data_IF_036701749246
#
_entry.id   IF_036701749246
#
_cell.length_a   1.000
_cell.length_b   1.000
_cell.length_c   1.000
_cell.angle_alpha   90.00
_cell.angle_beta   90.00
_cell.angle_gamma   90.00
#
_symmetry.space_group_name_H-M   'P 1'
#
loop_
_entity.id
_entity.type
_entity.pdbx_description
1 polymer ?
#
# COMPACT_ATOMS: atom_id res chain seq x y z
N UNK A 1 23.43 22.03 24.27
CA UNK A 1 21.98 22.67 23.67
C UNK A 1 22.35 23.76 22.48
N UNK A 2 23.48 24.32 22.76
CA UNK A 2 24.19 25.34 21.34
C UNK A 2 23.95 24.24 20.61
N UNK A 3 24.64 23.13 20.51
CA UNK A 3 24.93 22.81 19.22
C UNK A 3 23.51 21.93 18.45
N UNK A 4 22.94 21.53 19.75
CA UNK A 4 21.80 20.78 19.02
C UNK A 4 21.01 22.27 18.40
N UNK A 5 20.47 23.45 18.80
CA UNK A 5 20.24 24.56 18.30
C UNK A 5 20.77 24.65 16.91
N UNK A 6 22.29 24.49 16.84
CA UNK A 6 22.82 25.39 15.20
C UNK A 6 22.62 23.83 14.33
N UNK A 7 22.22 22.96 14.78
CA UNK A 7 21.77 21.73 14.00
C UNK A 7 21.19 21.84 13.05
N UNK A 8 19.80 22.46 14.11
CA UNK A 8 18.39 23.05 13.68
C UNK A 8 18.69 24.32 12.32
N UNK A 9 19.38 25.41 12.53
CA UNK A 9 19.30 26.09 11.70
C UNK A 9 20.30 26.00 10.85
N UNK A 10 21.72 24.77 10.49
CA UNK A 10 22.25 24.60 9.38
C UNK A 10 21.10 23.50 8.76
N UNK A 11 20.50 22.97 9.59
CA UNK A 11 20.00 21.79 8.29
C UNK A 11 18.73 22.71 7.25
N UNK A 12 18.31 23.85 8.08
CA UNK A 12 16.82 24.61 7.58
C UNK A 12 17.67 25.78 6.50
N UNK A 13 18.77 25.85 6.55
CA UNK A 13 19.95 27.12 6.24
C UNK A 13 20.17 26.01 4.80
N UNK A 14 20.31 25.21 5.24
CA UNK A 14 20.86 24.34 3.67
C UNK A 14 19.66 23.33 3.11
N UNK A 15 18.60 23.73 3.34
CA UNK A 15 17.64 22.33 2.68
C UNK A 15 17.70 22.29 1.60
N UNK A 16 17.78 23.65 0.73
CA UNK A 16 18.03 23.25 -0.50
C UNK A 16 18.90 22.76 -1.08
N UNK A 17 19.88 22.30 -0.89
CA UNK A 17 21.16 21.66 -1.08
C UNK A 17 21.25 20.50 -0.61
N UNK A 18 19.94 20.01 0.32
CA UNK A 18 20.14 18.53 0.91
C UNK A 18 18.91 18.14 0.02
N UNK A 19 17.88 18.80 -0.59
CA UNK A 19 16.75 18.63 -1.32
C UNK A 19 15.62 17.96 -0.22
N UNK A 20 16.15 19.06 1.31
CA UNK A 20 14.42 18.61 2.32
C UNK A 20 13.85 19.83 2.48
N UNK A 21 12.69 19.37 2.92
CA UNK A 21 11.58 20.53 3.26
C UNK A 21 12.16 21.45 4.53
N UNK A 22 12.62 22.68 4.47
CA UNK A 22 13.31 23.44 5.55
C UNK A 22 11.84 23.42 6.68
N UNK A 23 10.68 23.24 6.50
CA UNK A 23 9.74 22.94 7.68
C UNK A 23 9.51 22.20 8.34
N UNK A 24 10.20 20.73 8.23
CA UNK A 24 10.16 19.24 8.37
C UNK A 24 11.75 18.85 8.75
N UNK A 25 12.00 19.80 9.55
CA UNK A 25 13.27 19.12 10.31
C UNK A 25 13.04 18.87 11.67
N UNK A 26 12.86 17.63 11.75
CA UNK A 26 12.85 16.92 13.27
C UNK A 26 13.92 16.51 13.65
N UNK A 27 14.46 16.06 15.14
CA UNK A 27 15.54 15.77 15.79
C UNK A 27 15.27 14.13 16.70
N UNK A 28 15.75 13.39 16.44
CA UNK A 28 15.75 11.90 17.15
C UNK A 28 16.94 11.72 18.11
N UNK A 29 17.19 11.26 19.34
CA UNK A 29 18.36 11.23 20.08
C UNK A 29 18.01 9.95 21.13
N UNK A 30 19.14 9.09 21.58
CA UNK A 30 19.06 8.25 22.42
C UNK A 30 19.88 8.82 23.88
N UNK A 31 19.11 7.88 24.76
CA UNK A 31 19.62 8.75 26.65
C UNK A 31 20.36 10.07 26.27
N UNK A 32 21.45 10.33 26.35
CA UNK A 32 22.12 11.96 26.79
C UNK A 32 21.54 12.70 25.11
N UNK A 33 21.44 12.41 24.10
CA UNK A 33 20.80 12.57 23.16
C UNK A 33 19.85 12.93 22.89
N UNK A 34 18.85 12.25 23.62
CA UNK A 34 17.51 12.31 24.17
C UNK A 34 17.24 13.35 25.00
N UNK A 35 18.21 13.70 26.20
CA UNK A 35 17.96 14.68 26.91
C UNK A 35 18.47 15.98 26.19
N UNK A 36 19.10 15.92 25.09
CA UNK A 36 19.58 17.40 24.34
C UNK A 36 18.75 17.66 23.75
N UNK A 37 17.65 16.65 23.18
CA UNK A 37 16.58 17.02 21.91
C UNK A 37 15.42 17.60 23.24
N UNK A 38 15.07 16.68 24.04
CA UNK A 38 14.07 17.49 25.16
C UNK A 38 14.53 18.97 26.03
N UNK A 39 16.27 19.01 25.80
CA UNK A 39 16.19 20.47 26.15
C UNK A 39 16.28 21.79 24.74
N UNK A 40 16.29 21.27 23.81
CA UNK A 40 16.28 21.96 22.60
C UNK A 40 14.85 22.05 22.43
N UNK A 41 14.15 21.78 22.52
CA UNK A 41 12.47 21.47 22.24
C UNK A 41 11.38 22.46 23.32
N UNK A 42 12.53 22.84 24.31
CA UNK A 42 12.02 23.27 25.22
C UNK A 42 12.02 24.73 25.09
N UNK A 43 13.30 25.46 24.62
CA UNK A 43 13.89 26.55 25.06
C UNK A 43 14.90 27.27 23.28
N UNK A 44 14.77 26.52 22.09
CA UNK A 44 14.54 27.15 20.90
C UNK A 44 14.00 28.56 21.05
N UNK A 45 14.58 29.25 20.00
CA UNK A 45 14.17 30.44 19.40
C UNK A 45 13.69 29.71 17.63
N UNK A 46 12.60 30.87 17.36
CA UNK A 46 12.05 30.63 15.88
C UNK A 46 13.10 29.68 14.43
N UNK A 47 13.90 30.47 14.73
CA UNK A 47 14.73 29.45 13.79
C UNK A 47 15.66 28.03 13.95
N UNK A 48 15.82 27.91 15.59
CA UNK A 48 16.25 27.19 15.57
C UNK A 48 15.24 25.74 16.41
N UNK A 49 13.72 25.93 16.01
CA UNK A 49 12.87 25.31 16.66
C UNK A 49 12.86 23.88 15.61
N UNK A 50 12.87 22.62 16.02
CA UNK A 50 12.65 21.27 15.46
C UNK A 50 11.32 21.34 14.83
N UNK A 51 10.74 20.74 14.24
CA UNK A 51 9.64 20.90 13.37
C UNK A 51 8.89 19.51 14.14
N UNK A 52 9.71 18.76 14.56
CA UNK A 52 9.23 17.50 15.42
C UNK A 52 10.51 16.75 16.61
N UNK A 53 10.25 16.29 17.32
CA UNK A 53 11.42 15.81 18.02
C UNK A 53 10.63 14.22 18.54
N UNK A 54 11.73 12.94 18.92
CA UNK A 54 12.09 11.90 19.36
C UNK A 54 12.89 11.80 20.24
N UNK A 55 13.07 11.37 21.59
CA UNK A 55 13.43 11.23 22.89
C UNK A 55 12.97 9.26 23.00
N UNK A 56 14.41 8.74 22.57
CA UNK A 56 14.14 7.33 23.02
C UNK A 56 15.28 7.01 24.34
N UNK A 57 14.78 6.38 25.58
CA UNK A 57 15.12 6.37 26.75
C UNK A 57 15.85 7.84 27.48
N UNK A 58 15.53 8.73 27.02
CA UNK A 58 16.33 9.91 27.54
C UNK A 58 16.27 10.20 28.99
N UNK A 59 17.48 11.01 29.86
CA UNK A 59 17.31 11.38 31.01
C UNK A 59 16.84 12.46 31.36
N UNK A 60 15.42 12.73 31.50
CA UNK A 60 15.25 13.82 31.77
C UNK A 60 15.37 14.77 32.73
N UNK A 61 16.09 13.99 33.57
CA UNK A 61 16.78 14.93 35.10
C UNK A 61 17.80 16.16 34.65
N UNK A 62 18.07 16.33 33.54
CA UNK A 62 19.35 17.21 32.62
C UNK A 62 18.40 18.00 32.11
N UNK A 63 17.29 17.52 31.70
CA UNK A 63 16.83 18.34 30.32
C UNK A 63 16.47 19.98 31.02
N UNK A 64 16.89 21.06 30.17
CA UNK A 64 17.07 22.10 30.06
C UNK A 64 15.59 22.93 29.84
N UNK A 65 15.07 23.84 30.95
CA UNK A 65 13.38 24.33 30.23
C UNK A 65 12.66 24.09 31.45
N UNK A 66 12.43 25.27 31.66
CA UNK A 66 11.24 24.82 33.11
C UNK A 66 9.95 24.89 32.61
N UNK A 67 9.20 25.09 30.99
CA UNK A 67 7.81 25.02 30.84
C UNK A 67 7.96 24.40 29.30
N UNK A 68 7.03 24.10 29.05
CA UNK A 68 6.10 23.15 27.47
C UNK A 68 6.13 25.08 26.69
N UNK A 69 7.04 25.47 25.29
CA UNK A 69 6.36 26.42 24.85
C UNK A 69 5.52 26.22 23.98
N UNK A 70 4.59 27.21 23.75
CA UNK A 70 3.09 26.90 22.70
C UNK A 70 2.79 26.58 21.63
N UNK A 71 4.42 27.03 20.71
CA UNK A 71 4.26 26.35 19.82
C UNK A 71 5.20 25.08 19.72
N UNK A 72 5.65 24.23 20.67
CA UNK A 72 6.21 23.03 20.86
C UNK A 72 6.11 22.39 20.05
N UNK A 73 7.05 21.46 19.16
CA UNK A 73 6.98 20.54 18.63
C UNK A 73 6.44 19.67 18.97
N UNK A 74 5.09 18.51 18.23
CA UNK A 74 4.98 17.04 18.65
C UNK A 74 5.86 16.46 18.85
N UNK A 75 5.72 15.79 19.97
CA UNK A 75 6.78 14.57 20.92
C UNK A 75 7.07 13.46 20.72
N UNK A 76 7.59 12.44 20.55
CA UNK A 76 7.74 11.01 20.69
C UNK A 76 8.48 10.35 21.61
N UNK A 77 8.33 9.77 22.46
CA UNK A 77 8.94 9.04 23.17
C UNK A 77 8.24 7.74 23.37
N UNK A 78 10.14 6.96 23.85
CA UNK A 78 10.09 5.32 23.55
C UNK A 78 11.01 5.10 24.60
N UNK A 79 10.88 4.33 25.78
CA UNK A 79 11.48 3.77 26.59
C UNK A 79 11.29 2.14 27.44
N UNK A 80 12.13 1.47 28.12
CA UNK A 80 11.96 0.44 28.66
C UNK A 80 11.66 0.52 29.92
N UNK A 81 10.44 -0.11 30.61
CA UNK A 81 9.97 -0.29 32.16
C UNK A 81 10.98 -0.41 33.26
N UNK A 82 11.88 -1.50 33.03
CA UNK A 82 13.41 -1.61 33.31
C UNK A 82 14.68 -0.94 33.26
N UNK A 83 14.22 0.46 32.56
CA UNK A 83 15.23 0.95 32.81
C UNK A 83 15.55 2.24 33.73
N UNK A 84 16.56 1.93 34.50
CA UNK A 84 16.44 2.87 35.78
C UNK A 84 16.94 4.52 35.35
N UNK A 85 17.56 4.71 34.47
CA UNK A 85 17.33 5.85 34.16
C UNK A 85 16.71 6.88 32.88
N UNK A 86 15.86 6.24 32.47
CA UNK A 86 14.69 7.11 31.76
C UNK A 86 13.25 7.06 32.46
N UNK A 87 13.26 6.43 33.64
CA UNK A 87 12.09 6.86 34.46
C UNK A 87 11.00 8.09 34.17
N UNK A 88 12.11 9.41 34.47
CA UNK A 88 10.89 10.50 33.97
C UNK A 88 10.57 11.00 32.78
N UNK A 89 10.74 10.35 31.24
CA UNK A 89 9.89 10.25 30.08
C UNK A 89 7.70 10.41 30.68
N UNK A 90 7.66 9.68 31.57
CA UNK A 90 6.01 9.64 31.68
C UNK A 90 5.73 11.09 32.20
N UNK A 91 6.64 11.66 32.63
CA UNK A 91 6.47 13.10 33.27
C UNK A 91 6.30 13.83 32.86
N UNK A 92 7.19 13.69 31.62
CA UNK A 92 6.96 14.68 30.64
C UNK A 92 6.54 14.81 29.28
N UNK A 93 6.16 14.04 28.91
CA UNK A 93 4.84 13.07 28.00
C UNK A 93 3.54 13.73 29.13
N UNK A 94 3.68 13.58 30.61
CA UNK A 94 2.04 14.79 31.00
C UNK A 94 2.12 16.33 30.84
N UNK A 95 3.52 16.69 31.12
CA UNK A 95 3.60 18.29 30.82
C UNK A 95 3.47 18.72 29.50
N UNK A 96 3.68 18.15 28.14
CA UNK A 96 3.92 18.28 26.85
C UNK A 96 1.80 18.08 27.07
N UNK A 97 1.51 17.18 27.40
CA UNK A 97 -0.13 17.00 27.22
C UNK A 97 -1.00 17.91 27.62
N UNK A 98 -0.53 18.31 28.98
CA UNK A 98 -0.97 19.61 29.93
C UNK A 98 -1.03 20.71 29.50
N UNK A 99 0.21 21.00 28.49
CA UNK A 99 0.61 22.30 27.85
C UNK A 99 -0.47 22.31 26.09
N UNK A 100 -1.10 21.28 25.77
CA UNK A 100 -2.08 20.79 24.61
C UNK A 100 -1.30 20.58 23.44
N UNK A 101 -0.11 20.07 23.38
CA UNK A 101 0.78 20.19 22.76
C UNK A 101 0.82 18.43 21.95
N UNK A 102 0.55 17.84 20.94
CA UNK A 102 0.71 16.86 20.48
C UNK A 102 1.93 15.96 21.07
N UNK A 103 1.74 14.92 21.43
CA UNK A 103 3.35 13.80 22.14
C UNK A 103 2.26 12.61 22.33
N UNK A 104 3.22 11.56 22.27
CA UNK A 104 3.17 9.80 22.06
C UNK A 104 4.10 9.35 22.77
N UNK A 105 3.77 8.56 23.76
CA UNK A 105 4.81 7.85 24.76
C UNK A 105 4.80 5.70 24.47
N UNK A 106 5.68 5.56 24.38
CA UNK A 106 5.70 3.84 24.54
C UNK A 106 6.26 3.28 25.75
N UNK A 107 5.61 2.96 26.49
CA UNK A 107 6.67 1.57 27.91
C UNK A 107 6.72 0.42 27.50
N UNK A 108 7.64 -0.25 27.08
CA UNK A 108 7.84 -1.47 26.63
C UNK A 108 8.51 -2.04 28.04
N UNK A 109 7.98 -3.32 28.57
CA UNK A 109 8.36 -3.60 30.04
C UNK A 109 9.59 -4.00 30.03
N UNK A 110 10.54 -4.48 28.88
CA UNK A 110 11.62 -4.95 29.17
C UNK A 110 12.50 -4.38 27.69
N UNK A 111 13.66 -4.38 27.97
CA UNK A 111 14.73 -3.81 27.18
C UNK A 111 16.31 -3.04 27.32
N UNK A 112 15.72 -2.94 28.82
CA UNK A 112 16.98 -2.38 29.10
C UNK A 112 17.40 -0.38 29.09
N UNK A 113 18.46 -0.19 29.63
CA UNK A 113 19.06 0.65 28.48
C UNK A 113 19.71 1.08 27.48
N UNK A 114 19.64 1.73 26.53
CA UNK A 114 20.20 1.48 25.30
C UNK A 114 19.73 0.17 24.54
N UNK A 115 18.66 0.03 24.14
CA UNK A 115 18.19 -0.73 23.06
C UNK A 115 18.50 -0.25 21.91
N UNK A 116 18.48 0.71 21.51
CA UNK A 116 18.82 1.72 20.40
C UNK A 116 18.41 1.10 18.56
N UNK A 117 19.20 -0.14 18.02
CA UNK A 117 18.18 -0.69 17.03
C UNK A 117 18.39 -1.89 17.12
N UNK A 118 19.37 -2.42 18.04
CA UNK A 118 19.58 -3.99 18.78
C UNK A 118 18.20 -4.70 18.78
N UNK A 119 18.05 -5.81 17.95
CA UNK A 119 17.16 -6.74 17.85
C UNK A 119 17.13 -7.43 19.03
N UNK A 120 16.37 -7.53 20.17
CA UNK A 120 16.45 -8.52 21.49
C UNK A 120 15.43 -9.80 21.27
N UNK A 121 14.70 -9.69 20.28
CA UNK A 121 13.46 -10.94 20.56
C UNK A 121 12.31 -10.33 21.82
N UNK A 122 12.52 -8.88 21.72
CA UNK A 122 11.23 -8.37 23.03
C UNK A 122 10.45 -7.01 22.29
N UNK A 123 8.93 -7.12 22.99
CA UNK A 123 8.64 -6.10 21.90
C UNK A 123 9.07 -4.50 22.28
N UNK A 124 10.13 -4.73 22.64
CA UNK A 124 10.86 -3.22 22.87
C UNK A 124 11.55 -2.84 21.15
N UNK A 125 11.64 -4.10 20.81
CA UNK A 125 12.27 -4.01 19.08
C UNK A 125 11.37 -3.67 17.84
N UNK A 126 9.96 -3.40 18.51
CA UNK A 126 9.06 -2.60 17.57
C UNK A 126 9.17 -1.27 18.28
N UNK A 127 9.82 -0.57 18.83
CA UNK A 127 9.73 1.04 18.49
C UNK A 127 9.63 2.18 17.43
N UNK A 128 10.74 1.35 16.43
CA UNK A 128 10.85 2.11 14.95
C UNK A 128 9.42 1.74 14.57
N UNK A 129 8.78 0.28 14.14
CA UNK A 129 7.75 0.68 13.68
C UNK A 129 6.38 1.87 14.50
N UNK A 130 6.84 1.63 15.54
CA UNK A 130 5.78 3.04 16.41
C UNK A 130 6.38 4.37 16.07
N UNK A 131 7.69 4.42 16.17
CA UNK A 131 7.97 5.77 15.42
C UNK A 131 7.53 6.36 13.77
N UNK A 132 7.74 5.34 13.27
CA UNK A 132 7.09 5.35 11.49
C UNK A 132 5.82 5.65 11.57
N UNK A 133 5.02 5.03 12.65
CA UNK A 133 3.30 5.33 12.26
C UNK A 133 2.98 6.07 12.96
N UNK A 134 3.86 6.91 14.13
CA UNK A 134 3.85 8.61 14.43
C UNK A 134 3.99 9.12 13.43
N UNK A 135 5.42 9.50 12.83
CA UNK A 135 5.26 10.09 11.95
C UNK A 135 4.43 10.55 10.50
N UNK A 136 3.96 8.87 10.23
CA UNK A 136 2.78 8.76 9.49
C UNK A 136 1.82 9.56 9.61
N UNK A 137 1.03 9.05 10.93
CA UNK A 137 -0.04 9.86 11.65
C UNK A 137 -0.26 11.64 11.63
N UNK A 138 1.37 11.92 11.67
CA UNK A 138 1.47 13.46 11.88
C UNK A 138 1.55 13.69 10.53
N UNK A 139 1.41 13.03 9.11
CA UNK A 139 1.85 13.77 7.81
C UNK A 139 2.90 13.68 7.86
N UNK A 140 3.81 13.52 8.43
CA UNK A 140 5.48 14.02 8.02
C UNK A 140 6.30 13.38 7.06
N UNK A 141 5.56 11.59 6.58
CA UNK A 141 6.03 11.48 5.79
C UNK A 141 5.49 11.76 4.23
N UNK A 142 4.61 12.79 4.28
CA UNK A 142 4.11 12.72 2.85
C UNK A 142 3.99 13.75 2.24
N UNK A 143 4.51 14.66 1.17
CA UNK A 143 4.77 16.29 0.56
C UNK A 143 3.81 17.06 1.20
N UNK A 144 3.62 17.89 1.78
CA UNK A 144 2.81 18.49 2.68
C UNK A 144 1.22 19.30 1.51
N UNK A 145 1.21 18.78 0.82
CA UNK A 145 0.18 19.35 -0.31
C UNK A 145 -0.74 18.25 -0.35
N UNK A 146 0.19 16.48 -0.16
CA UNK A 146 -0.76 15.58 -0.54
C UNK A 146 -1.03 15.37 1.50
N UNK A 147 -0.46 15.28 2.07
CA UNK A 147 -0.43 15.05 3.45
C UNK A 147 -1.75 15.88 4.23
N UNK A 148 -2.55 17.08 3.53
CA UNK A 148 -3.42 18.02 3.80
C UNK A 148 -4.67 17.44 3.23
N UNK A 149 -4.49 16.77 2.10
CA UNK A 149 -5.19 16.07 1.34
C UNK A 149 -5.76 14.66 1.87
N UNK A 150 -5.21 14.31 2.48
CA UNK A 150 -4.89 12.48 2.66
C UNK A 150 -5.68 12.47 3.89
N UNK A 151 -6.95 11.30 4.33
CA UNK A 151 -7.47 11.18 5.36
C UNK A 151 -6.72 10.15 6.31
N UNK A 152 -5.63 11.05 7.19
CA UNK A 152 -4.63 9.89 7.87
C UNK A 152 -5.32 8.93 8.11
N UNK A 153 -6.84 9.17 9.01
CA UNK A 153 -6.99 8.51 9.53
C UNK A 153 -8.01 7.14 8.94
N UNK A 154 -8.54 7.29 8.08
CA UNK A 154 -8.92 6.53 6.63
C UNK A 154 -7.80 5.42 6.36
N UNK A 155 -6.61 5.89 6.09
CA UNK A 155 -5.69 5.07 5.54
C UNK A 155 -5.43 4.13 7.17
N UNK A 156 -5.07 4.49 8.57
CA UNK A 156 -5.44 3.56 9.80
C UNK A 156 -6.49 2.20 9.26
N UNK A 157 -7.47 3.16 9.06
CA UNK A 157 -9.12 2.27 9.42
C UNK A 157 -8.42 1.00 7.58
N UNK A 158 -8.08 1.37 6.60
CA UNK A 158 -8.38 0.63 6.17
C UNK A 158 -6.74 -0.54 5.77
N UNK A 159 -5.65 0.09 6.75
CA UNK A 159 -4.41 -0.67 6.59
C UNK A 159 -5.02 -1.91 8.05
N UNK A 160 -5.59 -1.29 8.47
CA UNK A 160 -5.65 -2.44 9.75
C UNK A 160 -6.72 -3.31 9.14
N UNK A 161 -7.90 -3.24 8.16
CA UNK A 161 -9.08 -3.66 7.68
C UNK A 161 -7.91 -5.02 7.18
N UNK A 162 -7.09 -4.45 5.95
CA UNK A 162 -6.32 -5.12 4.98
C UNK A 162 -5.48 -6.18 6.26
N UNK A 163 -4.52 -5.79 6.85
CA UNK A 163 -4.06 -6.73 7.82
C UNK A 163 -4.94 -7.86 8.62
N UNK A 164 -5.96 -7.05 8.61
CA UNK A 164 -6.84 -8.75 9.12
C UNK A 164 -7.74 -9.44 8.66
N UNK A 165 -8.07 -8.83 7.31
CA UNK A 165 -8.22 -9.66 6.21
C UNK A 165 -7.24 -10.69 5.64
N UNK A 166 -5.83 -9.98 5.29
CA UNK A 166 -4.91 -10.79 4.88
C UNK A 166 -4.42 -12.26 6.20
N UNK A 167 -4.54 -11.78 7.28
CA UNK A 167 -4.84 -12.30 8.76
C UNK A 167 -5.58 -13.73 8.75
N UNK A 168 -6.87 -13.71 8.65
CA UNK A 168 -8.48 -14.32 9.15
C UNK A 168 -8.80 -14.74 7.63
N UNK A 169 -8.85 -14.28 6.70
CA UNK A 169 -9.11 -14.00 5.05
C UNK A 169 -8.26 -13.70 3.74
N UNK A 170 -6.94 -14.91 3.51
CA UNK A 170 -6.18 -14.29 2.89
C UNK A 170 -6.27 -14.08 1.77
N UNK A 171 -7.48 -15.53 0.94
CA UNK A 171 -8.02 -15.57 0.10
C UNK A 171 -8.99 -14.46 -0.52
N UNK A 172 -10.02 -13.91 0.64
CA UNK A 172 -10.68 -13.16 0.83
C UNK A 172 -12.18 -13.78 0.23
N UNK A 173 -12.20 -15.13 0.62
CA UNK A 173 -13.38 -16.06 0.19
C UNK A 173 -14.38 -15.26 0.56
N UNK A 174 -14.63 -14.74 1.88
CA UNK A 174 -16.09 -13.59 1.99
C UNK A 174 -16.93 -13.39 1.27
N UNK A 175 -15.68 -12.38 0.53
CA UNK A 175 -16.04 -11.28 -0.58
C UNK A 175 -17.41 -11.08 -1.09
N UNK A 176 -17.58 -12.45 -1.98
CA UNK A 176 -18.53 -12.93 -2.95
C UNK A 176 -19.18 -14.23 -2.57
N UNK A 177 -18.85 -14.88 -1.43
CA UNK A 177 -19.85 -15.73 -0.84
C UNK A 177 -20.94 -15.55 -0.76
N UNK A 178 -21.69 -14.76 -0.62
CA UNK A 178 -23.49 -14.45 -0.10
C UNK A 178 -23.57 -13.72 -1.88
N UNK A 179 -22.43 -13.33 -2.62
CA UNK A 179 -23.09 -13.03 -3.77
C UNK A 179 -22.81 -14.36 -5.06
N UNK A 180 -22.23 -15.27 -4.74
CA UNK A 180 -22.05 -16.67 -5.58
C UNK A 180 -23.35 -17.32 -5.04
N UNK A 181 -23.55 -17.36 -4.03
CA UNK A 181 -24.94 -18.13 -3.57
C UNK A 181 -26.54 -17.97 -4.32
N UNK A 182 -26.53 -16.09 -4.49
CA UNK A 182 -27.71 -15.79 -4.96
C UNK A 182 -27.52 -16.10 -6.51
N UNK A 183 -26.42 -16.15 -6.99
CA UNK A 183 -26.33 -16.04 -8.45
C UNK A 183 -26.94 -17.54 -8.60
N UNK A 184 -28.16 -17.22 -9.85
CA UNK A 184 -28.72 -18.49 -10.38
C UNK A 184 -27.88 -19.13 -11.40
N UNK A 185 -27.71 -20.43 -11.62
CA UNK A 185 -26.78 -21.73 -12.26
C UNK A 185 -27.30 -20.64 -14.01
N UNK A 186 -26.37 -20.73 -14.98
CA UNK A 186 -26.42 -20.30 -16.37
C UNK A 186 -27.59 -20.60 -17.08
N UNK A 187 -28.36 -20.34 -17.49
CA UNK A 187 -29.82 -20.75 -18.58
C UNK A 187 -28.88 -21.65 -19.54
N UNK A 188 -29.76 -22.09 -20.28
CA UNK A 188 -29.21 -23.49 -21.34
C UNK A 188 -28.61 -23.00 -22.53
N UNK A 189 -28.41 -21.66 -22.57
CA UNK A 189 -27.53 -20.82 -23.72
C UNK A 189 -27.21 -19.78 -23.05
N UNK A 190 -26.99 -19.09 -21.77
CA UNK A 190 -26.37 -18.33 -21.16
C UNK A 190 -24.96 -18.84 -21.48
N UNK A 191 -24.06 -17.37 -22.44
CA UNK A 191 -22.80 -17.63 -22.12
C UNK A 191 -22.07 -16.49 -20.68
N UNK A 192 -22.67 -17.01 -19.88
CA UNK A 192 -22.10 -16.21 -18.79
C UNK A 192 -20.21 -16.11 -18.82
N UNK A 193 -19.42 -14.78 -18.60
CA UNK A 193 -18.28 -14.49 -18.36
C UNK A 193 -17.85 -14.04 -17.26
N UNK A 194 -17.18 -14.28 -16.67
CA UNK A 194 -16.41 -13.72 -15.14
C UNK A 194 -15.02 -12.78 -15.76
N UNK A 195 -15.26 -11.62 -15.24
CA UNK A 195 -14.09 -10.52 -15.15
C UNK A 195 -13.45 -11.20 -13.76
N UNK A 196 -12.50 -11.97 -13.61
CA UNK A 196 -11.73 -11.89 -12.65
C UNK A 196 -10.30 -11.07 -12.36
N UNK A 197 -10.08 -10.51 -11.36
CA UNK A 197 -8.89 -9.66 -11.10
C UNK A 197 -8.89 -8.99 -9.94
N UNK A 198 -8.09 -8.04 -9.66
CA UNK A 198 -7.90 -6.80 -8.22
C UNK A 198 -8.60 -5.78 -8.87
N UNK A 199 -8.01 -4.80 -8.05
CA UNK A 199 -8.96 -3.41 -8.10
C UNK A 199 -8.98 -2.86 -9.57
N UNK A 200 -8.55 -3.08 -10.30
CA UNK A 200 -9.09 -2.60 -12.03
C UNK A 200 -9.89 -3.41 -12.14
N UNK A 201 -9.95 -5.01 -12.05
CA UNK A 201 -11.46 -5.18 -12.69
C UNK A 201 -12.44 -4.70 -11.65
N UNK A 202 -12.36 -4.87 -10.10
CA UNK A 202 -13.36 -4.36 -9.12
C UNK A 202 -13.91 -2.65 -9.64
N UNK A 203 -12.82 -2.02 -9.56
CA UNK A 203 -13.49 -0.50 -10.15
C UNK A 203 -14.04 -0.45 -11.49
N UNK A 204 -14.27 -1.26 -12.66
CA UNK A 204 -15.09 -1.35 -13.70
C UNK A 204 -15.99 -1.06 -13.82
N UNK A 205 -17.05 -1.71 -12.22
CA UNK A 205 -18.25 -2.12 -12.15
C UNK A 205 -18.87 -0.41 -11.92
N UNK A 206 -18.11 -0.31 -10.81
CA UNK A 206 -18.19 1.28 -10.75
C UNK A 206 -18.55 2.80 -11.61
N UNK A 207 -17.08 2.68 -12.30
CA UNK A 207 -16.73 3.15 -13.42
C UNK A 207 -17.83 3.62 -14.59
N UNK A 208 -18.37 2.15 -14.92
CA UNK A 208 -18.73 1.94 -16.41
C UNK A 208 -20.07 0.61 -15.79
N UNK A 209 -21.18 1.27 -15.19
CA UNK A 209 -22.55 0.35 -14.83
C UNK A 209 -22.77 -0.44 -16.05
N UNK A 210 -22.42 0.47 -17.10
CA UNK A 210 -23.28 0.28 -18.58
C UNK A 210 -22.76 -1.13 -19.02
N UNK A 211 -21.65 -0.97 -18.92
CA UNK A 211 -20.69 -2.57 -20.04
C UNK A 211 -21.03 -3.89 -19.10
N UNK A 212 -21.72 -3.81 -17.82
CA UNK A 212 -22.04 -5.05 -17.08
C UNK A 212 -23.48 -5.52 -17.43
N UNK A 213 -24.60 -4.18 -17.35
CA UNK A 213 -25.50 -3.92 -17.58
C UNK A 213 -26.44 -4.67 -18.81
N UNK A 214 -27.19 -5.90 -18.35
CA UNK A 214 -28.05 -6.62 -19.26
C UNK A 214 -27.14 -7.71 -19.78
N UNK A 215 -25.97 -7.73 -19.88
CA UNK A 215 -25.21 -8.61 -20.37
C UNK A 215 -24.91 -9.78 -18.86
N UNK A 216 -24.66 -11.11 -19.65
CA UNK A 216 -24.50 -12.19 -18.61
C UNK A 216 -22.94 -12.47 -17.99
N UNK A 217 -22.29 -11.08 -17.74
CA UNK A 217 -21.12 -10.68 -16.70
C UNK A 217 -20.94 -10.69 -15.80
N UNK A 218 -19.95 -11.03 -15.55
CA UNK A 218 -19.53 -11.45 -13.26
C UNK A 218 -18.71 -10.64 -13.12
N UNK A 219 -18.45 -9.37 -12.25
CA UNK A 219 -17.48 -9.11 -12.21
C UNK A 219 -17.01 -9.70 -10.47
N UNK A 220 -15.86 -10.28 -10.18
CA UNK A 220 -14.89 -10.77 -9.31
C UNK A 220 -13.56 -10.42 -9.51
N UNK A 221 -13.93 -8.90 -9.27
CA UNK A 221 -12.54 -7.93 -8.93
C UNK A 221 -12.80 -7.82 -7.44
N UNK A 222 -11.12 -8.01 -6.63
CA UNK A 222 -11.27 -7.93 -5.40
C UNK A 222 -10.18 -6.76 -5.16
N UNK A 223 -9.87 -5.63 -5.16
CA UNK A 223 -9.21 -4.31 -4.75
C UNK A 223 -8.24 -4.81 -4.28
N UNK A 224 -6.81 -4.56 -4.61
CA UNK A 224 -5.20 -5.07 -3.62
C UNK A 224 -5.02 -6.64 -3.92
N UNK A 225 -5.67 -7.58 -4.33
CA UNK A 225 -5.49 -8.40 -4.39
C UNK A 225 -4.57 -8.48 -5.19
N UNK A 226 -3.60 -9.72 -4.65
CA UNK A 226 -2.09 -10.48 -5.75
C UNK A 226 -2.79 -12.40 -6.58
N UNK A 227 -1.75 -12.51 -7.34
CA UNK A 227 -2.06 -13.63 -7.86
C UNK A 227 -2.43 -14.80 -7.13
N UNK A 228 -1.82 -15.14 -5.83
CA UNK A 228 -1.99 -16.03 -4.96
C UNK A 228 -3.20 -16.18 -3.96
N UNK A 229 -3.89 -14.96 -4.15
CA UNK A 229 -5.28 -14.63 -3.42
C UNK A 229 -6.00 -15.07 -4.33
N UNK A 230 -5.73 -14.92 -5.59
CA UNK A 230 -6.65 -15.27 -6.62
C UNK A 230 -6.32 -16.48 -6.91
N UNK A 231 -5.53 -17.26 -6.76
CA UNK A 231 -5.83 -18.62 -6.92
C UNK A 231 -6.68 -19.19 -5.86
N UNK A 232 -6.37 -18.90 -4.89
CA UNK A 232 -7.04 -20.08 -3.59
C UNK A 232 -8.74 -19.33 -3.85
N UNK A 233 -8.81 -18.32 -4.52
CA UNK A 233 -10.56 -18.02 -4.75
C UNK A 233 -10.93 -18.53 -5.82
N UNK A 234 -10.23 -19.02 -6.95
CA UNK A 234 -10.46 -19.46 -8.29
C UNK A 234 -11.57 -20.05 -8.36
N UNK A 235 -11.87 -21.07 -7.36
CA UNK A 235 -12.76 -22.36 -7.59
C UNK A 235 -13.52 -21.85 -7.29
N UNK A 236 -14.02 -21.12 -6.13
CA UNK A 236 -15.39 -20.50 -5.22
C UNK A 236 -15.71 -19.46 -6.36
N UNK A 237 -15.38 -18.52 -7.18
CA UNK A 237 -15.78 -17.52 -7.72
C UNK A 237 -15.45 -17.29 -9.66
N UNK A 238 -14.88 -18.47 -10.05
CA UNK A 238 -14.82 -18.98 -11.32
C UNK A 238 -15.44 -19.92 -11.04
N UNK A 239 -14.83 -20.61 -11.28
CA UNK A 239 -15.27 -22.37 -11.73
C UNK A 239 -16.73 -22.75 -11.20
N UNK A 240 -17.04 -22.41 -9.95
CA UNK A 240 -18.36 -22.86 -9.48
C UNK A 240 -19.91 -22.20 -10.04
N UNK A 241 -19.36 -21.03 -10.67
CA UNK A 241 -20.21 -20.06 -11.60
C UNK A 241 -20.06 -20.62 -13.28
N UNK A 242 -19.78 -22.05 -12.86
CA UNK A 242 -19.66 -22.50 -14.37
C UNK A 242 -19.37 -21.25 -15.76
N UNK A 243 -19.26 -20.58 -15.99
CA UNK A 243 -19.03 -19.47 -16.97
C UNK A 243 -18.60 -20.44 -18.35
N UNK A 244 -18.99 -20.00 -19.61
CA UNK A 244 -18.30 -19.95 -20.87
C UNK A 244 -16.89 -19.52 -21.09
N UNK A 245 -16.31 -18.40 -20.42
CA UNK A 245 -15.30 -17.86 -20.40
C UNK A 245 -14.60 -16.95 -19.13
N UNK A 246 -13.71 -16.86 -18.91
CA UNK A 246 -13.06 -16.10 -17.35
C UNK A 246 -11.75 -15.20 -18.42
N UNK A 247 -12.13 -14.23 -18.31
CA UNK A 247 -10.92 -13.01 -18.31
C UNK A 247 -10.20 -12.78 -17.15
N UNK A 248 -9.03 -13.49 -17.25
CA UNK A 248 -7.99 -12.50 -16.23
C UNK A 248 -6.87 -11.48 -15.88
N UNK A 249 -7.07 -10.68 -15.08
CA UNK A 249 -6.36 -9.58 -15.29
C UNK A 249 -5.43 -9.20 -14.08
N UNK A 250 -4.55 -9.50 -13.99
CA UNK A 250 -3.73 -10.26 -12.44
C UNK A 250 -2.11 -9.93 -12.65
N UNK A 251 -1.11 -9.33 -11.70
CA UNK A 251 -0.38 -9.34 -11.78
C UNK A 251 0.23 -7.92 -11.16
N UNK A 252 -0.55 -6.97 -11.10
CA UNK A 252 0.41 -5.23 -10.84
C UNK A 252 0.21 -5.51 -9.62
N UNK A 253 -0.19 -5.75 -8.43
CA UNK A 253 -0.21 -5.72 -7.18
C UNK A 253 1.03 -7.06 -6.52
N UNK A 254 0.74 -8.11 -7.20
CA UNK A 254 2.36 -8.24 -6.93
C UNK A 254 3.52 -7.88 -6.64
N UNK A 255 3.66 -7.28 -8.23
CA UNK A 255 4.68 -6.30 -8.43
C UNK A 255 4.97 -5.08 -7.72
N UNK A 256 3.83 -4.26 -6.85
CA UNK A 256 3.60 -3.72 -6.05
C UNK A 256 4.19 -4.17 -4.77
N UNK A 257 3.97 -5.70 -4.83
CA UNK A 257 4.21 -6.24 -3.12
C UNK A 257 3.62 -6.29 -2.14
N UNK A 258 2.25 -6.41 -2.81
CA UNK A 258 1.32 -6.28 -2.00
C UNK A 258 1.22 -7.72 -0.15
N UNK A 259 1.39 -8.82 -1.08
CA UNK A 259 1.58 -9.98 -0.27
C UNK A 259 3.12 -10.10 0.00
N UNK A 260 4.12 -9.22 -0.17
CA UNK A 260 5.48 -9.29 0.06
C UNK A 260 6.44 -9.87 -0.75
N UNK A 261 7.25 -10.25 -0.87
CA UNK A 261 8.32 -10.44 -1.71
C UNK A 261 7.90 -11.43 -2.77
N UNK A 262 8.17 -11.30 -4.25
CA UNK A 262 7.95 -12.24 -5.11
C UNK A 262 8.58 -12.30 -6.24
N UNK A 263 8.77 -13.28 -7.04
CA UNK A 263 9.22 -13.22 -8.14
C UNK A 263 8.47 -13.01 -9.83
N UNK A 264 8.94 -12.57 -11.09
CA UNK A 264 7.95 -12.69 -12.02
C UNK A 264 7.31 -14.26 -12.22
N UNK A 265 8.39 -15.39 -11.67
CA UNK A 265 7.79 -16.69 -12.51
C UNK A 265 6.91 -17.06 -11.40
N UNK A 266 6.57 -16.50 -9.91
CA UNK A 266 5.73 -17.39 -9.36
C UNK A 266 4.44 -16.49 -9.92
N UNK A 267 4.34 -15.27 -10.06
CA UNK A 267 3.32 -14.70 -10.76
C UNK A 267 2.68 -15.30 -11.69
N UNK A 268 3.53 -15.45 -12.91
CA UNK A 268 3.00 -16.33 -13.70
C UNK A 268 2.71 -17.61 -13.65
N UNK A 269 3.22 -18.16 -12.90
CA UNK A 269 2.98 -19.57 -12.63
C UNK A 269 1.40 -19.62 -11.71
N UNK A 270 1.07 -18.54 -10.93
CA UNK A 270 0.03 -18.56 -10.69
C UNK A 270 -1.23 -18.14 -11.57
N UNK A 271 -0.93 -17.67 -12.33
CA UNK A 271 -2.18 -16.80 -13.57
C UNK A 271 -2.06 -18.76 -14.72
N UNK A 272 -1.10 -19.16 -14.92
CA UNK A 272 -1.55 -20.28 -15.33
C UNK A 272 -1.69 -21.36 -15.13
N UNK A 273 -1.67 -21.64 -13.57
CA UNK A 273 -2.48 -22.52 -12.44
C UNK A 273 -4.24 -22.27 -12.46
N UNK A 274 -4.16 -21.07 -12.47
CA UNK A 274 -5.55 -20.52 -12.91
C UNK A 274 -6.07 -20.99 -14.22
N UNK A 275 -5.36 -20.65 -15.37
CA UNK A 275 -5.90 -20.90 -16.67
C UNK A 275 -5.59 -22.64 -16.81
N UNK A 276 -5.05 -23.07 -15.98
CA UNK A 276 -4.97 -24.74 -16.37
C UNK A 276 -6.08 -25.41 -15.50
N UNK A 277 -6.84 -24.89 -14.35
CA UNK A 277 -8.07 -24.84 -13.76
C UNK A 277 -9.36 -25.17 -14.60
N UNK A 278 -9.39 -23.35 -14.99
CA UNK A 278 -10.36 -23.41 -16.13
C UNK A 278 -10.38 -24.10 -17.20
N UNK A 279 -9.55 -23.99 -17.53
CA UNK A 279 -9.51 -25.48 -18.97
C UNK A 279 -9.71 -26.58 -18.64
N UNK A 280 -9.45 -27.26 -17.64
CA UNK A 280 -9.37 -28.62 -16.77
C UNK A 280 -11.09 -28.48 -16.37
N UNK A 281 -11.90 -27.80 -16.40
CA UNK A 281 -13.48 -27.40 -16.44
C UNK A 281 -14.26 -27.09 -17.18
N UNK A 282 -13.58 -26.82 -18.58
CA UNK A 282 -14.29 -26.46 -19.56
C UNK A 282 -14.51 -25.03 -19.64
N UNK A 283 -14.00 -24.38 -19.08
CA UNK A 283 -14.02 -22.63 -19.25
C UNK A 283 -12.60 -22.25 -20.20
N UNK A 284 -13.33 -21.73 -21.04
CA UNK A 284 -12.15 -20.82 -21.94
C UNK A 284 -11.33 -19.64 -21.14
N UNK A 285 -10.47 -19.61 -21.47
CA UNK A 285 -9.39 -18.35 -21.31
C UNK A 285 -8.86 -17.69 -21.96
N UNK A 286 -9.06 -16.20 -21.40
CA UNK A 286 -8.33 -14.63 -21.95
C UNK A 286 -7.56 -14.34 -21.05
N UNK A 287 -6.47 -14.46 -20.96
CA UNK A 287 -5.32 -13.95 -20.31
C UNK A 287 -4.98 -12.61 -20.59
N UNK A 288 -5.17 -11.61 -19.92
CA UNK A 288 -4.50 -10.26 -19.92
C UNK A 288 -3.38 -10.11 -20.13
N UNK A 289 -2.84 -8.95 -20.53
CA UNK A 289 -1.98 -7.89 -20.17
C UNK A 289 -1.80 -7.41 -19.19
N UNK A 290 -1.07 -7.62 -18.15
CA UNK A 290 -1.06 -6.43 -16.84
C UNK A 290 -0.31 -5.06 -17.62
N UNK A 291 -1.60 -4.08 -17.46
CA UNK A 291 -1.73 -2.45 -17.69
C UNK A 291 -0.11 -2.22 -17.68
N UNK A 292 0.17 -0.74 -18.33
CA UNK A 292 1.11 -0.28 -17.93
C UNK A 292 1.32 0.53 -16.80
N UNK A 293 1.75 0.81 -16.23
CA UNK A 293 2.68 1.29 -14.65
C UNK A 293 4.08 1.99 -14.76
N UNK A 294 4.19 3.27 -14.88
CA UNK A 294 4.95 3.37 -14.43
C UNK A 294 5.70 3.59 -12.84
N UNK A 295 5.01 3.90 -11.92
CA UNK A 295 5.25 3.88 -10.50
C UNK A 295 3.95 3.98 -9.42
N UNK A 296 4.65 3.08 -8.39
CA UNK A 296 2.75 2.71 -7.57
C UNK A 296 3.04 4.05 -7.09
N UNK A 297 1.95 4.65 -6.67
CA UNK A 297 2.16 5.82 -5.58
C UNK A 297 2.10 5.50 -4.07
N UNK A 298 1.21 4.15 -4.29
CA UNK A 298 1.45 4.08 -2.51
C UNK A 298 3.35 3.10 -2.40
N UNK A 299 3.37 2.54 -3.21
CA UNK A 299 5.17 1.47 -3.23
C UNK A 299 5.99 2.34 -4.28
N UNK A 300 6.26 3.47 -3.96
CA UNK A 300 7.37 4.42 -5.07
C UNK A 300 8.72 3.37 -5.35
N UNK A 301 9.02 3.65 -6.11
CA UNK A 301 10.65 3.63 -6.43
C UNK A 301 10.83 1.81 -6.58
N UNK A 302 9.92 1.08 -6.97
CA UNK A 302 9.51 -0.21 -7.51
C UNK A 302 9.98 -0.43 -9.40
N UNK A 303 10.36 0.18 -9.77
CA UNK A 303 10.39 0.47 -11.32
C UNK A 303 9.81 -0.71 -12.06
N UNK A 304 7.92 -0.92 -12.22
CA UNK A 304 7.54 -1.85 -12.24
C UNK A 304 6.95 -1.55 -14.12
N UNK A 305 7.88 -0.85 -14.81
CA UNK A 305 7.33 -0.79 -16.42
C UNK A 305 8.20 -2.05 -16.92
N UNK A 306 9.22 -2.08 -16.84
CA UNK A 306 10.23 -3.20 -16.98
C UNK A 306 9.72 -4.67 -16.58
N UNK A 307 9.11 -5.04 -15.06
CA UNK A 307 8.93 -6.23 -14.66
C UNK A 307 7.66 -6.60 -15.34
N UNK A 308 6.47 -5.65 -15.65
CA UNK A 308 5.51 -5.67 -16.26
C UNK A 308 5.69 -6.11 -17.94
N UNK A 309 6.55 -5.64 -18.51
CA UNK A 309 6.71 -6.20 -20.24
C UNK A 309 6.94 -7.60 -19.62
N UNK A 310 8.19 -7.66 -19.26
CA UNK A 310 8.37 -8.96 -19.34
C UNK A 310 7.39 -9.85 -18.70
N UNK A 311 6.86 -10.20 -17.85
CA UNK A 311 5.48 -10.78 -17.10
C UNK A 311 4.63 -11.16 -18.52
N UNK A 312 4.20 -9.69 -19.08
CA UNK A 312 3.40 -9.85 -20.30
C UNK A 312 3.94 -10.86 -21.35
N UNK A 313 5.17 -10.67 -21.84
CA UNK A 313 6.05 -11.77 -22.93
C UNK A 313 6.06 -12.94 -22.77
N UNK A 314 5.97 -13.26 -21.33
CA UNK A 314 5.54 -14.86 -20.50
C UNK A 314 4.31 -15.20 -20.97
N UNK A 315 3.20 -14.13 -20.60
CA UNK A 315 1.81 -14.82 -20.74
C UNK A 315 1.38 -14.83 -22.02
N UNK A 316 2.11 -14.02 -23.15
CA UNK A 316 1.62 -13.57 -24.02
C UNK A 316 2.05 -15.49 -24.63
N UNK A 317 3.24 -15.72 -24.81
CA UNK A 317 4.02 -16.72 -24.89
C UNK A 317 3.27 -18.09 -24.54
N UNK A 318 2.81 -17.96 -23.03
CA UNK A 318 2.09 -18.92 -23.04
C UNK A 318 0.51 -19.32 -23.53
N UNK A 319 -0.12 -18.17 -23.62
CA UNK A 319 -1.31 -18.26 -24.40
C UNK A 319 -1.43 -18.86 -25.88
N UNK A 320 -0.39 -18.36 -26.48
CA UNK A 320 -0.18 -18.75 -28.21
C UNK A 320 -0.31 -20.08 -27.86
N UNK A 321 0.48 -20.81 -27.25
CA UNK A 321 0.66 -22.51 -26.98
C UNK A 321 -0.29 -23.02 -26.25
N UNK A 322 -1.47 -22.94 -25.43
CA UNK A 322 -2.19 -23.21 -24.44
C UNK A 322 -3.38 -23.12 -24.96
N UNK A 323 -4.68 -23.16 -25.98
CA UNK A 323 -5.54 -22.71 -26.15
C UNK A 323 -6.52 -21.71 -25.17
N UNK A 324 -6.11 -20.89 -25.20
CA UNK A 324 -5.79 -19.04 -24.28
C UNK A 324 -5.98 -18.48 -25.96
N UNK A 325 -7.04 -16.77 -25.25
CA UNK A 325 -6.51 -16.18 -26.33
C UNK A 325 -5.73 -14.93 -25.40
N UNK A 326 -5.02 -14.31 -25.85
CA UNK A 326 -3.78 -13.12 -25.60
C UNK A 326 -4.55 -11.86 -25.97
N UNK A 327 -4.98 -10.91 -24.74
CA UNK A 327 -5.73 -9.85 -24.66
C UNK A 327 -4.60 -8.33 -24.21
N UNK A 328 -3.91 -7.92 -25.20
CA UNK A 328 -2.90 -7.09 -24.91
C UNK A 328 -3.28 -5.75 -24.82
N UNK A 329 -3.77 -4.88 -23.99
CA UNK A 329 -4.32 -3.97 -23.60
C UNK A 329 -3.18 -2.82 -23.14
N UNK A 330 -1.62 -3.71 -22.75
CA UNK A 330 -0.90 -2.62 -22.29
C UNK A 330 0.14 -1.77 -23.89
N UNK A 331 0.11 -2.93 -24.68
CA UNK A 331 0.46 -2.61 -25.90
C UNK A 331 -0.56 -0.66 -26.50
N UNK A 332 -1.82 -0.97 -26.06
CA UNK A 332 -2.89 -0.07 -26.49
C UNK A 332 -2.84 1.19 -25.65
N UNK A 333 -2.22 0.81 -24.56
CA UNK A 333 -2.66 1.91 -23.15
C UNK A 333 -1.42 2.95 -23.01
N UNK A 334 -0.38 2.25 -23.23
CA UNK A 334 1.19 3.13 -22.98
C UNK A 334 1.06 4.19 -23.16
N UNK A 335 1.93 5.02 -22.35
CA UNK A 335 3.30 6.31 -22.96
C UNK A 335 4.52 5.46 -23.29
N UNK A 336 5.13 6.69 -23.51
CA UNK A 336 7.00 6.95 -23.74
C UNK A 336 7.44 5.72 -22.64
N UNK A 337 6.97 6.27 -21.15
CA UNK A 337 7.39 5.92 -20.32
C UNK A 337 7.23 4.32 -19.64
N UNK A 338 6.01 3.66 -20.27
CA UNK A 338 5.02 2.75 -20.20
C UNK A 338 4.35 2.17 -19.13
N UNK A 339 4.11 3.85 -18.90
CA UNK A 339 3.08 3.93 -17.82
C UNK A 339 2.06 4.28 -18.39
N UNK A 340 0.71 4.49 -17.73
CA UNK A 340 -0.66 4.97 -18.42
C UNK A 340 -0.93 6.59 -18.28
N UNK A 341 -1.04 7.27 -19.07
CA UNK A 341 -1.10 8.89 -19.01
C UNK A 341 -2.25 9.36 -18.58
N UNK A 342 -2.56 10.37 -18.42
CA UNK A 342 -2.69 10.94 -17.10
C UNK A 342 -4.59 11.07 -17.43
N UNK A 343 -4.95 11.03 -18.60
CA UNK A 343 -6.27 11.26 -19.40
C UNK A 343 -6.87 9.00 -19.19
N UNK A 344 -5.95 8.34 -18.81
CA UNK A 344 -6.26 7.03 -18.96
C UNK A 344 -6.43 6.10 -17.40
N UNK A 345 -5.50 7.01 -16.55
CA UNK A 345 -5.34 6.46 -15.44
C UNK A 345 -4.76 8.16 -14.65
N UNK A 346 -5.74 8.76 -13.50
CA UNK A 346 -5.31 9.87 -13.20
C UNK A 346 -4.25 9.58 -11.66
N UNK A 347 -4.10 8.39 -11.38
CA UNK A 347 -3.07 8.06 -10.51
C UNK A 347 -1.98 7.21 -11.09
N UNK A 348 -2.27 6.72 -12.33
CA UNK A 348 -0.69 6.36 -13.20
C UNK A 348 -1.26 4.77 -12.91
N UNK A 349 -2.27 4.01 -12.24
CA UNK A 349 -2.73 2.52 -12.58
C UNK A 349 -4.53 2.23 -12.68
N UNK A 350 -4.92 3.24 -11.65
CA UNK A 350 -6.46 2.92 -12.35
C UNK A 350 -6.72 3.56 -13.63
N UNK A 351 -7.85 2.76 -14.29
CA UNK A 351 -8.00 3.52 -15.50
C UNK A 351 -9.83 4.40 -14.86
N UNK A 352 -9.51 5.86 -15.62
CA UNK A 352 -10.64 6.58 -15.63
C UNK A 352 -11.37 5.91 -16.34
N UNK A 353 -12.88 6.41 -16.38
CA UNK A 353 -13.45 6.41 -17.38
C UNK A 353 -13.41 6.09 -18.97
N UNK A 354 -12.73 7.40 -19.49
CA UNK A 354 -11.97 6.92 -20.85
C UNK A 354 -10.66 5.62 -20.53
N UNK A 355 -9.92 5.40 -19.94
CA UNK A 355 -8.91 3.80 -19.68
C UNK A 355 -10.17 2.69 -20.06
N UNK A 356 -11.39 3.04 -19.39
CA UNK A 356 -11.98 1.70 -19.53
C UNK A 356 -12.93 1.39 -20.60
N UNK A 357 -13.19 2.73 -21.23
CA UNK A 357 -13.71 2.78 -22.78
C UNK A 357 -12.98 2.37 -23.54
N UNK A 358 -12.00 2.22 -23.56
CA UNK A 358 -10.13 1.85 -24.28
C UNK A 358 -10.43 0.33 -24.07
N UNK A 359 -10.76 -0.53 -23.20
CA UNK A 359 -10.62 -1.71 -22.82
C UNK A 359 -11.98 -2.48 -23.02
N UNK A 360 -12.59 -1.77 -23.26
CA UNK A 360 -14.60 -1.98 -23.64
C UNK A 360 -14.13 -2.69 -24.80
N UNK A 361 -13.63 -2.75 -25.84
CA UNK A 361 -13.71 -2.95 -26.76
C UNK A 361 -12.73 -4.24 -27.65
N UNK A 362 -12.21 -4.13 -27.15
CA UNK A 362 -10.85 -5.03 -27.05
C UNK A 362 -11.39 -6.29 -26.23
N UNK A 363 -11.54 -6.16 -24.90
CA UNK A 363 -12.35 -7.44 -24.48
C UNK A 363 -13.08 -8.48 -24.69
N UNK A 364 -14.58 -7.21 -25.55
CA UNK A 364 -15.53 -8.04 -26.61
C UNK A 364 -14.76 -8.81 -27.14
N UNK A 365 -14.14 -8.35 -27.82
CA UNK A 365 -13.11 -8.77 -28.90
C UNK A 365 -13.04 -10.35 -28.68
N UNK A 366 -11.77 -10.19 -27.44
CA UNK A 366 -11.23 -11.18 -27.04
C UNK A 366 -11.88 -12.72 -26.65
N UNK A 367 -13.20 -11.94 -25.99
CA UNK A 367 -14.33 -12.92 -25.45
C UNK A 367 -15.12 -13.21 -26.65
N UNK A 368 -15.43 -12.89 -27.57
CA UNK A 368 -16.02 -13.27 -29.13
C UNK A 368 -15.18 -14.25 -29.76
N UNK A 369 -13.83 -14.19 -29.85
CA UNK A 369 -13.30 -15.09 -29.99
C UNK A 369 -12.29 -16.26 -29.19
N UNK A 370 -12.82 -16.41 -27.99
CA UNK A 370 -12.55 -17.00 -27.38
C UNK A 370 -13.75 -18.49 -27.14
N UNK A 371 -14.96 -17.50 -27.16
CA UNK A 371 -16.47 -18.08 -27.17
C UNK A 371 -17.10 -18.80 -28.61
N UNK A 372 -16.23 -18.30 -29.39
CA UNK A 372 -16.73 -18.54 -31.20
C UNK A 372 -15.98 -19.92 -32.05
N UNK A 373 -15.24 -20.01 -31.29
CA UNK A 373 -13.79 -20.52 -32.05
C UNK A 373 -14.60 -21.96 -32.01
N UNK A 374 -14.73 -22.29 -33.55
CA UNK A 374 -15.78 -23.90 -34.00
C UNK A 374 -15.22 -25.03 -33.34
#
# INVERSE_FOLDING_TARGET
>A
VADGREAVRLARKNASRFGIDPNRIGMLGFSAGGTLIGSVAQTYDAESRPDFAALIYAYCGAILGDSVPEDAPPLFLALAGNDPIAFGNPALYEKWRDAGRPAELHIYPEGGHGFALQQQGLPVDLWTDRYLQWLQTQGLLLPPEEAKRTDLKGHWRWRRYWEEMIRTDFGGLNRFSEANQKLMPPEKNEKRIVFFGNSITEGWIGARPEFFEGKPYVNRGIGGQTTPQMLIRFRQDVVALKPAAVVILAGTNDIAGNTGPTTLEAIFNNIVSMAEIARANDIRVVISSVLPVADYPWAPGLEPAEKIIRLNAMLKKYAASNDCIYLDYHSAMKDERNGLPAALASDGVHPTVEGYKMMEGMVEQAINEAINVK
#
